data_IF_345094495313
#
_entry.id   IF_345094495313
#
_cell.length_a   1.000
_cell.length_b   1.000
_cell.length_c   1.000
_cell.angle_alpha   90.00
_cell.angle_beta   90.00
_cell.angle_gamma   90.00
#
_symmetry.space_group_name_H-M   'P 1'
#
loop_
_entity.id
_entity.type
_entity.pdbx_description
1 polymer ?
#
# COMPACT_ATOMS: atom_id res chain seq x y z
N UNK A 1 3.59 54.32 9.34
CA UNK A 1 4.27 53.46 10.19
C UNK A 1 3.70 53.13 11.17
N UNK A 2 3.29 51.69 11.73
CA UNK A 2 3.55 50.68 11.35
C UNK A 2 2.75 49.13 10.82
N UNK A 3 3.25 48.22 10.40
CA UNK A 3 2.47 47.49 10.00
C UNK A 3 1.78 46.37 11.00
N UNK A 4 0.91 46.09 11.41
CA UNK A 4 0.34 44.88 12.36
C UNK A 4 0.08 43.76 12.11
N UNK A 5 1.28 42.91 12.01
CA UNK A 5 1.95 41.96 11.52
C UNK A 5 0.92 40.29 11.99
N UNK A 6 0.31 39.97 11.28
CA UNK A 6 0.25 38.34 11.39
C UNK A 6 0.40 37.26 12.30
N UNK A 7 0.23 37.29 13.88
CA UNK A 7 0.08 36.48 14.65
C UNK A 7 -0.41 35.00 14.01
N UNK A 8 -0.25 34.24 12.96
CA UNK A 8 -0.39 33.14 12.84
C UNK A 8 0.27 31.93 13.90
N UNK A 9 0.24 31.67 15.03
CA UNK A 9 0.81 30.62 15.48
C UNK A 9 0.85 29.17 14.89
N UNK A 10 2.43 29.29 14.96
CA UNK A 10 2.57 27.56 13.67
C UNK A 10 1.23 26.41 14.91
N UNK A 11 0.40 25.54 14.25
CA UNK A 11 -0.26 25.10 15.03
C UNK A 11 1.07 23.35 15.39
N UNK A 12 1.97 23.08 16.31
CA UNK A 12 2.77 22.64 16.60
C UNK A 12 1.63 20.96 16.76
N UNK A 13 1.68 20.49 15.38
CA UNK A 13 1.06 19.11 15.64
C UNK A 13 1.53 18.34 16.75
N UNK A 14 1.31 17.29 17.85
CA UNK A 14 2.10 16.72 18.74
C UNK A 14 2.62 15.59 17.75
N UNK A 15 3.64 15.90 17.95
CA UNK A 15 4.48 14.85 16.95
C UNK A 15 4.67 13.62 18.51
N UNK A 16 4.13 12.79 17.73
CA UNK A 16 3.97 11.62 18.51
C UNK A 16 5.40 10.84 18.29
N UNK A 17 5.77 10.43 19.77
CA UNK A 17 7.22 9.79 19.67
C UNK A 17 7.17 8.51 19.17
N UNK A 18 7.37 8.84 17.26
CA UNK A 18 7.69 7.59 16.97
C UNK A 18 9.30 6.95 18.08
N UNK A 19 8.86 5.93 18.35
CA UNK A 19 9.80 4.72 19.05
C UNK A 19 11.14 5.51 18.59
N UNK A 20 12.18 6.30 19.26
CA UNK A 20 12.96 6.09 19.02
C UNK A 20 13.75 5.34 20.06
N UNK A 21 14.37 4.17 19.12
CA UNK A 21 15.47 4.03 18.59
C UNK A 21 16.74 3.35 19.71
N UNK A 22 16.36 2.98 21.23
CA UNK A 22 17.31 2.23 21.59
C UNK A 22 17.70 1.02 21.78
N UNK A 23 17.71 0.41 20.33
CA UNK A 23 17.66 -0.95 19.70
C UNK A 23 19.53 -0.53 19.32
N UNK A 24 19.95 -1.60 20.15
CA UNK A 24 21.75 -1.35 19.96
C UNK A 24 21.97 -1.72 18.15
N UNK A 25 23.08 -0.91 17.88
CA UNK A 25 23.53 -1.14 16.57
C UNK A 25 23.26 -2.42 16.05
N UNK A 26 24.07 -3.80 16.88
CA UNK A 26 24.21 -5.01 16.83
C UNK A 26 23.12 -5.26 16.25
N UNK A 27 22.09 -5.31 17.11
CA UNK A 27 20.58 -5.99 17.32
C UNK A 27 19.66 -5.57 15.26
N UNK A 28 19.89 -4.40 14.95
CA UNK A 28 19.21 -4.01 13.71
C UNK A 28 19.98 -4.88 12.50
N UNK A 29 21.63 -4.55 12.73
CA UNK A 29 22.01 -5.35 12.10
C UNK A 29 21.72 -6.93 11.73
N UNK A 30 21.41 -7.67 12.73
CA UNK A 30 21.14 -9.10 13.25
C UNK A 30 19.43 -9.44 12.82
N UNK A 31 18.64 -8.00 13.08
CA UNK A 31 17.60 -8.15 12.65
C UNK A 31 17.43 -7.97 11.08
N UNK A 32 18.27 -6.91 10.36
CA UNK A 32 18.53 -7.51 9.06
C UNK A 32 18.14 -8.79 8.42
N UNK A 33 19.63 -9.18 9.05
CA UNK A 33 20.05 -10.95 8.36
C UNK A 33 19.26 -11.23 8.87
N UNK A 34 18.14 -11.43 9.92
CA UNK A 34 17.69 -12.56 9.91
C UNK A 34 16.88 -12.51 8.82
N UNK A 35 15.99 -10.89 8.32
CA UNK A 35 14.67 -10.88 7.30
C UNK A 35 15.46 -11.73 6.02
N UNK A 36 16.25 -11.11 5.66
CA UNK A 36 17.04 -11.70 4.45
C UNK A 36 17.38 -13.31 4.36
N UNK A 37 17.67 -13.73 5.54
CA UNK A 37 17.72 -15.46 5.85
C UNK A 37 16.27 -15.62 5.67
N UNK A 38 15.51 -15.21 6.35
CA UNK A 38 14.34 -16.20 6.25
C UNK A 38 13.42 -15.94 5.28
N UNK A 39 14.11 -15.03 4.23
CA UNK A 39 13.13 -14.60 2.94
C UNK A 39 14.06 -15.88 1.95
N UNK A 40 15.48 -16.23 2.30
CA UNK A 40 16.08 -17.16 1.04
C UNK A 40 15.56 -18.25 2.06
N UNK A 41 15.93 -18.98 3.18
CA UNK A 41 15.70 -20.51 4.04
C UNK A 41 14.43 -20.76 4.14
N UNK A 42 13.43 -19.78 4.45
CA UNK A 42 12.30 -20.00 5.36
C UNK A 42 12.59 -20.00 6.95
N UNK A 43 13.49 -19.70 7.46
CA UNK A 43 13.92 -20.25 8.83
C UNK A 43 15.13 -19.44 8.90
N UNK A 44 15.70 -18.92 10.24
CA UNK A 44 16.73 -18.41 10.88
C UNK A 44 17.19 -19.17 11.65
N UNK A 45 18.34 -19.98 11.20
CA UNK A 45 19.32 -20.76 12.37
C UNK A 45 20.36 -20.46 12.79
N UNK A 46 21.03 -19.94 14.25
CA UNK A 46 22.00 -19.91 15.12
C UNK A 46 23.46 -19.94 14.01
N UNK A 47 23.38 -21.12 13.22
CA UNK A 47 24.43 -21.16 12.47
C UNK A 47 25.03 -20.19 11.12
N UNK A 48 23.44 -19.97 10.91
CA UNK A 48 23.16 -18.89 9.61
C UNK A 48 23.19 -17.32 9.78
N UNK A 49 23.21 -16.85 11.28
CA UNK A 49 23.64 -15.89 11.78
C UNK A 49 25.53 -15.77 11.93
N UNK A 50 25.81 -17.11 12.54
CA UNK A 50 27.63 -17.25 12.53
C UNK A 50 27.97 -16.96 11.33
N UNK A 51 27.59 -18.05 10.28
CA UNK A 51 27.66 -17.13 9.11
C UNK A 51 27.93 -16.10 8.36
N UNK A 52 27.00 -14.87 8.86
CA UNK A 52 26.49 -13.62 8.69
C UNK A 52 27.53 -12.67 9.56
N UNK A 53 28.61 -13.47 10.58
CA UNK A 53 29.49 -12.33 10.77
C UNK A 53 28.65 -12.08 12.55
N UNK A 54 28.22 -12.74 13.06
CA UNK A 54 27.75 -12.58 14.58
C UNK A 54 28.60 -13.65 15.46
N UNK A 55 28.76 -12.92 16.46
CA UNK A 55 29.78 -14.20 17.48
C UNK A 55 28.62 -14.38 17.98
N UNK A 56 29.10 -16.18 18.99
CA UNK A 56 28.00 -16.34 19.77
C UNK A 56 26.92 -15.97 21.11
N UNK A 57 28.45 -14.46 21.57
CA UNK A 57 27.92 -13.94 22.49
C UNK A 57 26.73 -12.43 22.07
N UNK A 58 27.02 -12.11 20.79
CA UNK A 58 26.16 -11.34 20.33
C UNK A 58 24.86 -12.45 20.02
N UNK A 59 24.92 -13.11 19.56
CA UNK A 59 23.80 -13.84 19.52
C UNK A 59 22.82 -13.75 21.01
N UNK A 60 23.61 -14.60 21.52
CA UNK A 60 23.15 -14.86 23.12
C UNK A 60 22.25 -13.56 23.54
N UNK A 61 22.90 -12.65 23.12
CA UNK A 61 22.81 -11.23 24.26
C UNK A 61 21.43 -10.42 23.20
N UNK A 62 21.50 -10.62 21.62
CA UNK A 62 20.74 -9.90 20.56
C UNK A 62 19.48 -10.42 20.00
N UNK A 63 19.72 -11.74 19.86
CA UNK A 63 18.72 -12.72 18.81
C UNK A 63 17.22 -12.40 19.38
N UNK A 64 17.27 -11.89 20.66
CA UNK A 64 15.53 -11.97 20.76
C UNK A 64 15.12 -10.75 20.53
N UNK A 65 15.77 -9.69 21.01
CA UNK A 65 15.80 -8.34 20.40
C UNK A 65 15.49 -8.01 19.11
N UNK A 66 16.36 -8.76 18.05
CA UNK A 66 16.87 -8.68 16.78
C UNK A 66 15.27 -9.35 15.80
N UNK A 67 14.93 -10.49 16.56
CA UNK A 67 13.77 -11.35 16.32
C UNK A 67 12.35 -10.57 16.26
N UNK A 68 12.11 -9.64 17.39
CA UNK A 68 11.31 -8.79 17.11
C UNK A 68 11.34 -7.34 16.53
N UNK A 69 12.24 -6.80 16.49
CA UNK A 69 12.22 -5.88 15.58
C UNK A 69 12.32 -6.05 13.82
N UNK A 70 12.70 -7.57 13.65
CA UNK A 70 12.49 -7.95 12.24
C UNK A 70 11.51 -8.65 12.22
N UNK A 71 10.47 -8.92 12.88
CA UNK A 71 9.15 -9.40 12.80
C UNK A 71 8.01 -8.04 13.23
N UNK A 72 8.35 -6.82 13.91
CA UNK A 72 7.51 -5.93 13.85
C UNK A 72 7.89 -5.31 12.47
N UNK A 73 9.34 -5.07 11.99
CA UNK A 73 9.50 -4.32 10.54
C UNK A 73 8.31 -5.51 9.11
N UNK A 74 8.69 -6.68 9.44
CA UNK A 74 7.82 -7.32 8.45
C UNK A 74 6.02 -7.19 8.66
N UNK A 75 5.53 -6.54 10.07
CA UNK A 75 4.31 -6.56 10.03
C UNK A 75 3.93 -4.81 9.57
N UNK A 76 4.60 -4.43 9.75
CA UNK A 76 4.16 -3.03 9.25
C UNK A 76 4.24 -2.90 7.71
N UNK A 77 4.90 -4.18 6.77
CA UNK A 77 4.69 -4.12 5.49
C UNK A 77 3.42 -4.93 5.56
N UNK A 78 2.70 -5.60 6.17
CA UNK A 78 1.79 -6.12 6.19
C UNK A 78 0.60 -5.60 6.68
N UNK A 79 0.55 -4.60 7.98
CA UNK A 79 -0.38 -3.56 7.98
C UNK A 79 -1.05 -3.01 6.40
N UNK A 80 -2.11 -3.95 6.04
CA UNK A 80 -3.17 -3.44 4.69
C UNK A 80 -3.89 -1.60 5.25
N UNK A 81 -2.54 -0.13 5.38
CA UNK A 81 -2.99 0.86 5.37
C UNK A 81 -4.51 1.14 4.80
N UNK A 82 -5.54 1.90 4.38
CA UNK A 82 -6.84 2.39 3.65
C UNK A 82 -5.99 2.71 2.66
N UNK A 83 -6.38 2.68 1.57
CA UNK A 83 -6.71 2.94 0.06
C UNK A 83 -6.35 4.44 0.10
N UNK A 84 -5.35 5.29 -0.03
CA UNK A 84 -5.58 6.98 -0.23
C UNK A 84 -6.17 7.25 -1.68
N UNK A 85 -6.50 8.26 -1.68
CA UNK A 85 -7.19 8.46 -3.16
C UNK A 85 -5.65 8.01 -4.29
N UNK A 86 -4.73 8.37 -4.72
CA UNK A 86 -3.72 7.95 -5.31
C UNK A 86 -3.39 6.45 -5.57
N UNK A 87 -3.59 5.76 -4.18
CA UNK A 87 -3.55 4.46 -4.37
C UNK A 87 -5.17 3.79 -5.08
N UNK A 88 -5.96 3.93 -4.76
CA UNK A 88 -7.40 3.96 -5.92
C UNK A 88 -6.96 3.94 -7.09
N UNK A 89 -6.59 5.52 -7.72
CA UNK A 89 -5.73 5.20 -8.71
C UNK A 89 -5.37 4.49 -9.65
N UNK A 90 -4.02 4.23 -8.88
CA UNK A 90 -3.20 3.10 -9.50
C UNK A 90 -3.72 2.17 -9.54
N UNK A 91 -4.57 1.55 -8.82
CA UNK A 91 -5.44 0.04 -8.43
C UNK A 91 -6.23 0.14 -9.84
N UNK A 92 -6.82 1.65 -9.72
CA UNK A 92 -7.78 1.62 -10.98
C UNK A 92 -7.11 1.17 -12.46
N UNK A 93 -5.86 1.88 -12.47
CA UNK A 93 -5.21 1.92 -13.91
C UNK A 93 -4.58 0.50 -14.69
N UNK A 94 -4.23 -0.14 -13.21
CA UNK A 94 -2.97 -1.34 -13.21
C UNK A 94 -4.69 -2.41 -12.48
N UNK A 95 -5.86 -2.74 -12.53
CA UNK A 95 -6.85 -3.69 -12.10
C UNK A 95 -6.11 -5.19 -12.15
N UNK A 96 -6.11 -5.39 -10.24
CA UNK A 96 -5.64 -6.74 -10.17
C UNK A 96 -7.52 -7.11 -9.43
N UNK A 97 -7.74 -8.36 -9.99
CA UNK A 97 -8.70 -9.17 -9.11
C UNK A 97 -8.89 -9.63 -8.19
N UNK A 98 -7.88 -9.84 -7.64
CA UNK A 98 -7.83 -9.39 -5.86
C UNK A 98 -6.94 -8.58 -5.00
N UNK A 99 -7.13 -7.43 -5.74
CA UNK A 99 -6.58 -6.30 -4.95
C UNK A 99 -7.60 -5.17 -5.53
N UNK A 100 -8.84 -5.02 -4.88
CA UNK A 100 -9.51 -3.79 -5.02
C UNK A 100 -9.01 -2.72 -4.25
N UNK A 101 -9.21 -1.49 -4.58
CA UNK A 101 -9.14 -0.04 -3.78
C UNK A 101 -10.11 -0.23 -2.55
N UNK A 102 -9.65 -0.67 -1.61
CA UNK A 102 -10.05 -0.12 -0.02
C UNK A 102 -9.96 0.97 0.35
N UNK A 103 -10.90 2.03 0.48
CA UNK A 103 -10.17 3.09 0.98
C UNK A 103 -11.08 3.22 2.93
N UNK A 104 -10.29 3.85 3.51
CA UNK A 104 -10.99 4.07 4.88
C UNK A 104 -12.55 3.82 4.98
N UNK A 105 -12.78 3.13 6.15
CA UNK A 105 -14.07 2.61 6.15
C UNK A 105 -14.78 1.33 5.77
N UNK A 106 -14.16 0.76 4.24
CA UNK A 106 -14.37 -0.06 4.00
C UNK A 106 -14.07 -1.40 4.28
N UNK A 107 -15.24 -2.06 4.39
CA UNK A 107 -15.12 -3.74 4.61
C UNK A 107 -15.15 -4.38 3.47
N UNK A 108 -14.28 -5.12 2.94
CA UNK A 108 -14.37 -5.98 1.63
C UNK A 108 -15.54 -6.86 1.96
N UNK A 109 -16.06 -6.98 0.94
CA UNK A 109 -17.57 -7.54 0.90
C UNK A 109 -17.48 -8.71 -0.42
N UNK A 110 -18.62 -9.81 -0.79
CA UNK A 110 -18.35 -10.14 -2.19
C UNK A 110 -18.95 -9.57 -3.00
N UNK A 111 -20.06 -8.97 -3.04
CA UNK A 111 -20.77 -7.80 -3.99
C UNK A 111 -19.67 -7.06 -3.91
N UNK A 112 -18.56 -6.39 -3.50
CA UNK A 112 -17.42 -5.30 -4.10
C UNK A 112 -16.67 -5.94 -5.01
N UNK A 113 -16.09 -7.37 -4.16
CA UNK A 113 -15.04 -8.18 -4.86
C UNK A 113 -15.82 -7.99 -6.22
N UNK A 114 -16.92 -8.70 -6.76
CA UNK A 114 -17.85 -9.07 -7.89
C UNK A 114 -17.84 -7.88 -8.69
N UNK A 115 -18.19 -6.74 -8.29
CA UNK A 115 -17.98 -5.16 -9.08
C UNK A 115 -16.42 -5.34 -9.37
N UNK A 116 -15.68 -5.04 -8.25
CA UNK A 116 -13.99 -4.90 -8.99
C UNK A 116 -14.12 -5.43 -10.01
N UNK A 117 -14.15 -7.40 -9.91
CA UNK A 117 -13.65 -7.92 -10.58
C UNK A 117 -14.51 -8.15 -12.00
N UNK A 118 -15.65 -7.84 -12.38
CA UNK A 118 -16.03 -7.72 -13.80
C UNK A 118 -15.73 -6.24 -14.00
N UNK A 119 -15.28 -5.05 -13.87
CA UNK A 119 -14.64 -3.87 -14.23
C UNK A 119 -13.54 -4.57 -14.56
N UNK A 120 -12.42 -5.58 -13.99
CA UNK A 120 -11.34 -5.96 -14.22
C UNK A 120 -11.35 -6.92 -15.80
N UNK A 121 -12.55 -7.30 -15.91
CA UNK A 121 -12.64 -8.59 -17.02
C UNK A 121 -13.12 -7.56 -17.78
N UNK A 122 -13.95 -6.64 -18.27
CA UNK A 122 -14.45 -5.50 -19.08
C UNK A 122 -12.61 -4.74 -19.39
N UNK A 123 -12.04 -4.29 -18.25
CA UNK A 123 -10.81 -3.75 -18.59
C UNK A 123 -9.58 -4.58 -19.50
N UNK A 124 -9.41 -5.81 -18.75
CA UNK A 124 -9.10 -7.05 -20.04
C UNK A 124 -9.50 -7.08 -21.53
N UNK A 125 -10.62 -7.27 -21.66
CA UNK A 125 -11.74 -7.09 -22.91
C UNK A 125 -10.81 -6.00 -23.95
N UNK A 126 -11.71 -4.78 -23.39
CA UNK A 126 -10.96 -3.47 -23.70
C UNK A 126 -9.29 -3.63 -24.56
N UNK A 127 -8.37 -4.08 -23.72
CA UNK A 127 -7.03 -4.35 -24.06
C UNK A 127 -7.11 -4.80 -25.20
N UNK A 128 -7.65 -6.15 -25.23
CA UNK A 128 -7.91 -7.54 -26.75
C UNK A 128 -8.47 -6.60 -27.85
N UNK A 129 -9.50 -6.19 -27.78
CA UNK A 129 -10.32 -5.58 -28.56
C UNK A 129 -11.01 -3.89 -28.26
N UNK A 130 -10.19 -3.04 -28.81
CA UNK A 130 -10.19 -2.02 -28.52
C UNK A 130 -11.33 -1.18 -29.63
N UNK A 131 -12.31 -0.87 -28.94
CA UNK A 131 -13.18 -0.05 -29.35
C UNK A 131 -14.31 0.58 -28.31
N UNK A 132 -15.23 2.09 -29.08
CA UNK A 132 -15.99 2.74 -27.98
C UNK A 132 -17.02 1.97 -27.40
N UNK A 133 -17.81 1.25 -27.51
CA UNK A 133 -18.40 0.41 -26.85
C UNK A 133 -17.98 -0.02 -25.74
N UNK A 134 -16.65 -1.24 -25.67
CA UNK A 134 -16.04 -1.64 -24.65
C UNK A 134 -15.36 -0.43 -23.76
N UNK A 135 -15.15 0.83 -24.26
CA UNK A 135 -14.34 1.59 -23.67
C UNK A 135 -15.51 2.66 -22.40
N UNK A 136 -16.85 2.71 -23.44
CA UNK A 136 -17.87 3.23 -22.38
C UNK A 136 -18.53 2.24 -21.39
N UNK A 137 -18.67 0.61 -21.56
CA UNK A 137 -18.93 -0.09 -20.88
C UNK A 137 -17.77 -0.37 -19.64
N UNK A 138 -16.39 -0.48 -19.68
CA UNK A 138 -15.27 -0.47 -18.81
C UNK A 138 -15.69 0.68 -17.75
N UNK A 139 -15.61 1.65 -18.54
CA UNK A 139 -15.76 3.19 -17.26
C UNK A 139 -17.33 3.32 -16.52
N UNK A 140 -18.32 2.71 -17.31
CA UNK A 140 -19.13 2.34 -16.58
C UNK A 140 -19.92 1.41 -15.75
N UNK A 141 -18.69 0.17 -15.62
CA UNK A 141 -18.76 -0.53 -14.80
C UNK A 141 -17.74 0.30 -13.45
N UNK A 142 -16.32 1.01 -14.02
CA UNK A 142 -15.62 1.49 -12.70
C UNK A 142 -16.75 2.62 -11.98
N UNK A 143 -17.60 2.97 -12.91
CA UNK A 143 -18.48 4.28 -11.81
C UNK A 143 -18.96 3.56 -11.10
N UNK A 144 -20.31 2.48 -11.56
CA UNK A 144 -20.55 1.51 -10.70
C UNK A 144 -20.28 0.69 -8.97
N UNK A 145 -18.69 0.38 -9.27
CA UNK A 145 -17.38 0.12 -8.19
C UNK A 145 -17.61 1.13 -7.37
N UNK A 146 -17.08 2.21 -8.23
CA UNK A 146 -17.06 3.53 -7.25
C UNK A 146 -18.28 3.99 -6.55
N UNK A 147 -19.26 3.69 -6.74
CA UNK A 147 -20.54 4.26 -6.03
C UNK A 147 -20.79 3.49 -5.30
N UNK A 148 -20.02 2.31 -4.76
CA UNK A 148 -20.14 2.03 -3.40
C UNK A 148 -18.93 2.19 -2.07
N UNK A 149 -17.84 2.52 -2.68
CA UNK A 149 -17.31 3.05 -1.62
C UNK A 149 -17.33 4.02 -0.97
N UNK A 150 -17.12 4.53 -0.19
CA UNK A 150 -17.69 5.58 1.17
C UNK A 150 -16.58 6.70 0.67
N UNK A 151 -16.40 7.02 -0.54
CA UNK A 151 -15.74 8.21 -1.21
C UNK A 151 -16.34 9.21 -1.50
N UNK A 152 -16.07 10.86 -1.43
CA UNK A 152 -16.60 12.36 -1.81
C UNK A 152 -16.77 11.70 -3.57
N UNK A 153 -17.91 12.86 -3.93
CA UNK A 153 -18.31 12.43 -5.55
C UNK A 153 -17.17 12.98 -6.21
N UNK A 154 -16.20 14.05 -6.33
CA UNK A 154 -14.94 14.52 -6.51
C UNK A 154 -13.95 14.33 -6.91
N UNK A 155 -13.73 13.06 -5.84
CA UNK A 155 -12.60 11.84 -5.55
C UNK A 155 -13.03 10.86 -7.08
N UNK A 156 -14.40 10.22 -7.03
CA UNK A 156 -14.87 9.46 -8.02
C UNK A 156 -15.01 9.87 -9.53
N UNK A 157 -14.97 11.52 -9.65
CA UNK A 157 -14.77 12.07 -10.89
C UNK A 157 -13.39 12.23 -11.12
N UNK A 158 -12.07 12.30 -9.96
CA UNK A 158 -10.99 12.62 -10.45
C UNK A 158 -10.59 11.05 -10.56
N UNK A 159 -10.82 9.74 -10.20
CA UNK A 159 -10.52 8.85 -10.37
C UNK A 159 -10.95 8.28 -11.36
N UNK A 160 -12.12 8.42 -12.44
CA UNK A 160 -12.58 8.53 -13.80
C UNK A 160 -11.88 8.99 -14.85
N UNK A 161 -11.87 10.37 -13.98
CA UNK A 161 -10.54 10.86 -15.22
C UNK A 161 -9.26 10.52 -15.55
N UNK A 162 -8.60 10.16 -14.18
CA UNK A 162 -7.35 9.56 -14.33
C UNK A 162 -7.17 8.71 -15.04
N UNK A 163 -8.26 7.84 -15.01
CA UNK A 163 -8.35 5.95 -15.66
C UNK A 163 -9.02 6.16 -17.15
N UNK A 164 -9.44 7.41 -17.49
CA UNK A 164 -9.95 7.44 -18.80
C UNK A 164 -8.18 7.70 -19.93
N UNK A 165 -7.68 8.45 -19.03
CA UNK A 165 -6.47 9.19 -19.72
C UNK A 165 -5.32 7.84 -20.02
N UNK A 166 -5.22 6.85 -19.29
CA UNK A 166 -4.95 5.39 -19.69
C UNK A 166 -5.41 4.32 -20.42
N UNK A 167 -6.62 4.52 -20.87
CA UNK A 167 -7.61 3.31 -21.38
C UNK A 167 -7.02 3.75 -22.98
N UNK A 168 -7.01 2.21 -23.75
CA UNK A 168 -6.21 2.15 -25.15
C UNK A 168 -7.18 3.32 -25.87
N UNK A 169 -6.90 4.27 -26.98
CA UNK A 169 -7.08 5.17 -27.54
C UNK A 169 -8.02 4.82 -28.47
N UNK A 170 -9.39 4.75 -29.27
CA UNK A 170 -10.01 4.32 -29.90
C UNK A 170 -10.47 5.14 -31.20
N UNK A 171 -10.82 4.73 -31.88
CA UNK A 171 -11.07 5.53 -33.06
C UNK A 171 -12.94 5.80 -33.30
N UNK A 172 -13.29 6.75 -33.33
CA UNK A 172 -14.65 6.90 -33.14
C UNK A 172 -15.22 6.37 -34.51
#
# INVERSE_FOLDING_TARGET
MLNQADFRSPQTRPVFPESADDAHPRCREMAEAMRELFSVGGGVRSKDLIGAGFTWAEIAEFSDAAAKLAYDASVRHLTSRPDLLADIIEKARAPLPNRPPLPRDTKESQALLVAWGTYCTARAALVLDPWSGQRERCLNLLSLYLNRLPIFPTNRETVMYAVEQTLPQVAQ
#
